data_IF_749218175796
#
_entry.id   IF_749218175796
#
_cell.length_a   1.000
_cell.length_b   1.000
_cell.length_c   1.000
_cell.angle_alpha   90.00
_cell.angle_beta   90.00
_cell.angle_gamma   90.00
#
_symmetry.space_group_name_H-M   'P 1'
#
loop_
_entity.id
_entity.type
_entity.pdbx_description
1 polymer ?
#
# COMPACT_ATOMS: atom_id res chain seq x y z
N UNK A 1 -21.44 11.46 -9.66
CA UNK A 1 -22.03 10.60 -7.87
C UNK A 1 -23.06 10.12 -8.59
N UNK A 2 -23.41 8.75 -8.68
CA UNK A 2 -24.90 8.19 -9.40
C UNK A 2 -25.64 8.59 -7.96
N UNK A 3 -26.68 9.26 -8.20
CA UNK A 3 -27.69 9.58 -7.10
C UNK A 3 -28.56 8.23 -6.59
N UNK A 4 -28.67 8.33 -5.55
CA UNK A 4 -29.50 7.11 -4.41
C UNK A 4 -31.16 7.50 -5.10
N UNK A 5 -31.47 6.35 -6.37
CA UNK A 5 -33.02 6.99 -6.63
C UNK A 5 -33.72 5.94 -5.48
N UNK A 6 -33.81 4.93 -4.86
CA UNK A 6 -34.61 4.53 -3.75
C UNK A 6 -33.96 3.85 -2.45
N UNK A 7 -34.15 2.90 -1.64
CA UNK A 7 -33.70 1.90 -0.74
C UNK A 7 -33.71 0.61 -1.66
N UNK A 8 -32.97 -0.13 -1.49
CA UNK A 8 -33.21 -1.84 -2.33
C UNK A 8 -34.28 -2.58 -1.20
N UNK A 9 -34.91 -2.74 -2.49
CA UNK A 9 -36.01 -3.73 -2.13
C UNK A 9 -35.47 -5.55 -2.11
N UNK A 10 -36.64 -6.96 -1.51
CA UNK A 10 -36.25 -7.83 -1.48
C UNK A 10 -35.98 -8.16 -3.11
N UNK A 11 -35.79 -8.11 -4.46
CA UNK A 11 -35.68 -8.45 -5.95
C UNK A 11 -34.42 -7.30 -5.83
N UNK A 12 -33.86 -6.37 -5.27
CA UNK A 12 -32.95 -5.80 -5.75
C UNK A 12 -31.48 -7.06 -4.95
N UNK A 13 -31.80 -7.42 -4.23
CA UNK A 13 -31.15 -8.72 -3.06
C UNK A 13 -31.28 -9.66 -3.91
N UNK A 14 -32.05 -10.17 -4.47
CA UNK A 14 -31.88 -11.02 -5.20
C UNK A 14 -31.32 -11.15 -5.96
N UNK A 15 -31.18 -10.21 -6.99
CA UNK A 15 -30.79 -9.82 -8.36
C UNK A 15 -29.32 -9.90 -8.13
N UNK A 16 -28.81 -9.17 -6.86
CA UNK A 16 -27.38 -8.78 -6.71
C UNK A 16 -27.17 -10.19 -6.16
N UNK A 17 -27.25 -11.46 -5.71
CA UNK A 17 -26.98 -12.56 -4.97
C UNK A 17 -26.78 -13.07 -6.60
N UNK A 18 -27.89 -13.62 -7.33
CA UNK A 18 -27.80 -14.00 -8.54
C UNK A 18 -26.88 -13.55 -9.44
N UNK A 19 -26.32 -11.91 -9.07
CA UNK A 19 -25.23 -11.68 -9.90
C UNK A 19 -23.88 -12.07 -9.42
N UNK A 20 -23.43 -11.85 -8.17
CA UNK A 20 -22.59 -12.83 -7.78
C UNK A 20 -22.46 -13.75 -8.36
N UNK A 21 -23.53 -15.32 -8.12
CA UNK A 21 -23.22 -16.27 -8.51
C UNK A 21 -23.03 -16.56 -9.81
N UNK A 22 -23.36 -15.03 -10.79
CA UNK A 22 -23.08 -15.55 -12.46
C UNK A 22 -21.66 -14.45 -12.27
N UNK A 23 -21.10 -13.71 -11.58
CA UNK A 23 -19.79 -13.81 -11.67
C UNK A 23 -18.90 -14.60 -11.70
N UNK A 24 -18.66 -15.55 -10.41
CA UNK A 24 -18.26 -17.02 -9.96
C UNK A 24 -17.61 -17.63 -11.01
N UNK A 25 -19.24 -18.27 -11.49
CA UNK A 25 -19.20 -19.24 -12.79
C UNK A 25 -18.48 -18.47 -13.80
N UNK A 26 -18.90 -17.64 -14.40
CA UNK A 26 -18.01 -16.59 -15.52
C UNK A 26 -16.46 -16.54 -15.75
N UNK A 27 -15.78 -16.67 -14.08
CA UNK A 27 -14.26 -16.54 -14.20
C UNK A 27 -13.99 -17.81 -14.90
N UNK A 28 -14.63 -19.09 -14.70
CA UNK A 28 -13.73 -19.69 -15.74
C UNK A 28 -13.81 -19.60 -17.26
N UNK A 29 -14.53 -18.97 -17.61
CA UNK A 29 -14.77 -18.91 -19.17
C UNK A 29 -14.31 -17.85 -19.90
N UNK A 30 -14.05 -16.80 -18.82
CA UNK A 30 -13.11 -15.62 -19.01
C UNK A 30 -11.85 -16.16 -19.37
N UNK A 31 -10.88 -16.63 -18.14
CA UNK A 31 -9.95 -16.87 -18.03
C UNK A 31 -9.42 -17.92 -19.30
N UNK A 32 -10.12 -19.15 -19.83
CA UNK A 32 -10.44 -19.70 -20.98
C UNK A 32 -10.22 -18.78 -22.32
N UNK A 33 -10.89 -17.59 -22.25
CA UNK A 33 -10.65 -16.94 -23.57
C UNK A 33 -9.58 -16.23 -23.49
N UNK A 34 -8.93 -16.09 -22.46
CA UNK A 34 -7.81 -15.24 -22.35
C UNK A 34 -6.43 -15.77 -22.28
N UNK A 35 -6.92 -17.51 -22.09
CA UNK A 35 -5.86 -18.47 -22.63
C UNK A 35 -5.55 -18.80 -23.99
N UNK A 36 -6.97 -18.62 -24.76
CA UNK A 36 -7.50 -18.75 -25.91
C UNK A 36 -6.56 -17.62 -26.95
N UNK A 37 -6.69 -16.31 -26.67
CA UNK A 37 -6.33 -15.35 -26.74
C UNK A 37 -4.51 -15.08 -26.76
N UNK A 38 -3.61 -16.18 -26.39
CA UNK A 38 -2.34 -16.10 -25.49
C UNK A 38 -1.94 -14.83 -24.86
N UNK A 39 -2.65 -14.19 -24.00
CA UNK A 39 -2.93 -12.79 -23.25
C UNK A 39 -2.18 -12.91 -21.79
N UNK A 40 -0.93 -12.44 -21.46
CA UNK A 40 -0.46 -12.21 -20.57
C UNK A 40 -1.17 -11.08 -19.72
N UNK A 41 -2.33 -11.38 -19.20
CA UNK A 41 -3.29 -11.10 -17.67
C UNK A 41 -3.56 -11.72 -16.91
N UNK A 42 -4.10 -11.22 -15.48
CA UNK A 42 -4.96 -11.90 -14.61
C UNK A 42 -6.17 -11.49 -14.17
N UNK A 43 -7.49 -12.20 -14.35
CA UNK A 43 -8.47 -11.50 -13.63
C UNK A 43 -8.87 -11.22 -12.50
N UNK A 44 -8.83 -10.93 -11.70
CA UNK A 44 -9.32 -10.31 -10.36
C UNK A 44 -10.57 -10.34 -10.24
N UNK A 45 -11.49 -9.52 -10.66
CA UNK A 45 -12.85 -8.97 -10.17
C UNK A 45 -14.12 -9.78 -11.86
N UNK A 46 -15.35 -10.16 -11.53
CA UNK A 46 -15.79 -9.56 -12.55
C UNK A 46 -17.33 -9.05 -11.74
N UNK A 47 -18.16 -7.82 -12.35
CA UNK A 47 -19.17 -7.50 -11.62
C UNK A 47 -20.11 -7.86 -12.88
N UNK A 48 -21.13 -7.73 -12.16
CA UNK A 48 -22.66 -7.26 -12.93
C UNK A 48 -23.47 -6.44 -12.51
N UNK A 49 -23.58 -5.17 -12.41
CA UNK A 49 -24.17 -4.26 -12.25
C UNK A 49 -25.79 -4.79 -11.83
N UNK A 50 -26.11 -4.26 -11.33
CA UNK A 50 -27.83 -4.54 -10.66
C UNK A 50 -28.80 -4.83 -12.33
N UNK A 51 -28.63 -3.83 -13.22
CA UNK A 51 -29.55 -3.76 -14.31
C UNK A 51 -28.57 -4.59 -15.63
N UNK A 52 -27.53 -5.12 -14.88
CA UNK A 52 -26.88 -5.95 -16.06
C UNK A 52 -26.63 -5.20 -17.47
N UNK A 53 -26.81 -3.67 -17.21
CA UNK A 53 -26.28 -3.28 -18.85
C UNK A 53 -25.05 -3.36 -19.54
N UNK A 54 -23.80 -3.78 -18.53
CA UNK A 54 -22.67 -3.91 -19.00
C UNK A 54 -21.99 -4.92 -18.12
N UNK A 55 -20.77 -5.82 -18.45
CA UNK A 55 -20.12 -7.11 -17.32
C UNK A 55 -18.55 -6.06 -17.01
N UNK A 56 -18.36 -5.83 -16.00
CA UNK A 56 -16.96 -5.15 -15.69
C UNK A 56 -15.81 -6.32 -15.24
N UNK A 57 -15.10 -6.54 -15.98
CA UNK A 57 -13.75 -7.38 -15.92
C UNK A 57 -12.70 -6.89 -15.70
N UNK A 58 -12.30 -6.55 -13.99
CA UNK A 58 -11.18 -6.24 -13.33
C UNK A 58 -9.72 -7.19 -14.06
N UNK A 59 -8.73 -6.55 -14.08
CA UNK A 59 -7.44 -7.11 -14.11
C UNK A 59 -6.58 -6.48 -14.19
N UNK A 60 -5.58 -7.68 -13.74
CA UNK A 60 -3.89 -7.07 -13.53
C UNK A 60 -2.79 -7.45 -14.97
N UNK A 61 -2.26 -6.86 -14.88
CA UNK A 61 -0.93 -7.06 -16.54
C UNK A 61 0.09 -6.08 -16.53
N UNK A 62 1.16 -7.25 -15.99
CA UNK A 62 2.68 -6.24 -16.66
C UNK A 62 2.90 -5.08 -17.31
N UNK A 63 2.67 -5.39 -18.92
CA UNK A 63 2.64 -5.02 -19.76
C UNK A 63 1.39 -4.54 -20.51
N UNK A 64 1.70 -4.10 -21.51
CA UNK A 64 -0.02 -3.38 -22.22
C UNK A 64 -0.46 -4.36 -23.68
N UNK A 65 -1.73 -4.34 -22.88
CA UNK A 65 -2.25 -6.29 -23.63
C UNK A 65 -3.09 -5.43 -25.00
N UNK A 66 -2.88 -6.02 -25.73
CA UNK A 66 -3.83 -5.74 -27.04
C UNK A 66 -4.99 -7.13 -27.26
N UNK A 67 -6.36 -6.27 -26.41
CA UNK A 67 -7.49 -6.88 -26.20
C UNK A 67 -8.40 -7.00 -27.42
N UNK A 68 -8.45 -6.38 -28.57
CA UNK A 68 -8.97 -6.36 -29.42
C UNK A 68 -9.76 -7.83 -29.68
N UNK A 69 -9.17 -8.77 -30.58
CA UNK A 69 -9.96 -10.04 -30.27
C UNK A 69 -10.85 -10.70 -28.75
N UNK A 70 -10.12 -10.70 -27.83
CA UNK A 70 -10.67 -10.63 -26.27
C UNK A 70 -12.17 -9.85 -26.44
N UNK A 71 -11.98 -8.78 -26.70
CA UNK A 71 -13.57 -8.29 -26.42
C UNK A 71 -14.62 -8.62 -27.59
N UNK A 72 -13.94 -9.14 -28.80
CA UNK A 72 -15.20 -9.45 -29.25
C UNK A 72 -15.28 -10.70 -28.79
N UNK A 73 -14.68 -12.01 -28.50
CA UNK A 73 -15.34 -13.58 -28.13
C UNK A 73 -16.05 -12.77 -27.01
N UNK A 74 -15.51 -12.16 -25.90
CA UNK A 74 -16.17 -11.69 -24.65
C UNK A 74 -17.59 -11.10 -24.86
N UNK A 75 -17.85 -10.37 -26.15
CA UNK A 75 -19.03 -9.84 -26.90
C UNK A 75 -19.61 -10.62 -26.95
N UNK A 76 -19.32 -11.70 -27.58
CA UNK A 76 -20.16 -12.82 -28.24
C UNK A 76 -20.78 -13.77 -27.44
N UNK A 77 -20.11 -14.20 -25.81
CA UNK A 77 -20.28 -14.79 -25.03
C UNK A 77 -20.85 -14.39 -24.18
N UNK A 78 -20.82 -13.26 -23.62
CA UNK A 78 -22.23 -12.46 -22.30
C UNK A 78 -23.45 -11.67 -23.56
N UNK A 79 -23.30 -11.38 -24.60
CA UNK A 79 -23.72 -11.01 -25.61
C UNK A 79 -24.30 -9.85 -24.71
N UNK A 80 -23.71 -8.87 -24.13
CA UNK A 80 -23.78 -7.47 -23.58
C UNK A 80 -22.67 -6.57 -23.29
N UNK A 81 -22.50 -5.40 -23.23
CA UNK A 81 -21.28 -4.47 -23.23
C UNK A 81 -20.36 -5.21 -22.33
N UNK A 82 -19.05 -4.73 -22.71
CA UNK A 82 -18.08 -5.57 -21.86
C UNK A 82 -17.71 -4.36 -22.01
N UNK A 83 -16.59 -4.02 -20.69
CA UNK A 83 -15.93 -3.10 -19.75
C UNK A 83 -14.60 -3.66 -18.91
N UNK A 84 -13.49 -3.64 -19.49
CA UNK A 84 -12.41 -3.54 -18.89
C UNK A 84 -11.31 -3.03 -18.05
N UNK A 85 -11.50 -2.90 -16.93
CA UNK A 85 -10.59 -2.57 -15.98
C UNK A 85 -9.18 -3.11 -15.90
N UNK A 86 -8.19 -2.22 -16.45
CA UNK A 86 -6.37 -2.60 -15.45
C UNK A 86 -6.28 -2.13 -14.51
N UNK A 87 -6.22 -2.54 -13.53
CA UNK A 87 -5.84 -2.11 -12.39
C UNK A 87 -3.85 -2.34 -12.01
N UNK A 88 -3.53 -1.55 -11.37
CA UNK A 88 -1.95 -2.16 -11.14
C UNK A 88 -1.56 -2.87 -10.06
N UNK A 89 -0.63 -2.97 -9.80
CA UNK A 89 0.17 -4.11 -9.08
C UNK A 89 -0.13 -4.00 -7.20
N UNK A 90 -0.62 -2.57 -7.19
CA UNK A 90 -0.86 -2.23 -5.46
C UNK A 90 -2.25 -2.23 -5.43
N UNK A 91 -3.15 -1.62 -6.20
CA UNK A 91 -4.20 -2.17 -5.92
C UNK A 91 -4.72 -3.52 -6.17
N UNK A 92 -4.03 -4.36 -7.43
CA UNK A 92 -4.21 -5.65 -6.61
C UNK A 92 -3.60 -6.20 -5.65
N UNK A 93 -2.95 -5.81 -4.97
CA UNK A 93 -2.55 -5.95 -3.33
C UNK A 93 -3.56 -5.49 -2.23
N UNK A 94 -4.38 -4.11 -3.10
CA UNK A 94 -5.38 -3.69 -2.42
C UNK A 94 -6.39 -4.95 -2.01
N UNK A 95 -6.79 -5.50 -3.02
CA UNK A 95 -7.96 -6.14 -3.47
C UNK A 95 -7.89 -7.36 -2.83
N UNK A 96 -6.46 -8.44 -2.78
CA UNK A 96 -6.40 -9.79 -2.04
C UNK A 96 -6.29 -8.95 -0.60
N UNK A 97 -5.61 -7.88 -0.56
CA UNK A 97 -5.23 -7.47 1.36
C UNK A 97 -3.77 -8.26 1.27
N UNK A 98 -4.00 -8.81 2.68
CA UNK A 98 -2.33 -9.45 3.26
C UNK A 98 -2.02 -9.17 3.95
N UNK A 99 -0.92 -9.18 4.91
CA UNK A 99 0.35 -8.94 5.67
C UNK A 99 1.73 -8.45 5.58
N UNK A 100 1.79 -6.86 5.83
CA UNK A 100 2.97 -6.71 5.87
C UNK A 100 4.10 -6.54 6.49
N UNK A 101 5.35 -6.62 6.37
CA UNK A 101 6.51 -6.67 6.84
C UNK A 101 6.48 -6.66 8.60
N UNK A 102 5.38 -5.60 8.50
CA UNK A 102 5.46 -5.11 10.25
C UNK A 102 4.08 -6.25 10.62
N UNK A 103 3.89 -7.42 10.45
CA UNK A 103 3.29 -8.26 10.57
C UNK A 103 1.61 -8.04 11.07
N UNK A 104 1.05 -6.81 10.15
CA UNK A 104 -0.43 -6.38 10.23
C UNK A 104 -0.73 -6.28 9.23
N UNK A 105 -2.18 -5.99 9.12
CA UNK A 105 -3.39 -6.24 7.84
C UNK A 105 -2.14 -5.06 6.60
N UNK A 106 -2.28 -5.38 5.78
CA UNK A 106 -1.84 -3.82 4.53
C UNK A 106 -2.61 -2.72 5.22
N UNK A 107 -2.22 -1.72 5.47
CA UNK A 107 -2.30 -0.20 5.24
C UNK A 107 -3.27 0.28 4.18
N UNK A 108 -3.18 -0.26 3.27
CA UNK A 108 -3.63 -0.13 1.83
C UNK A 108 -5.50 -0.82 1.52
N UNK A 109 -5.09 -1.78 2.24
CA UNK A 109 -6.70 -3.02 2.38
C UNK A 109 -7.37 -2.24 3.51
N UNK A 110 -6.65 -1.74 4.70
CA UNK A 110 -7.22 -1.04 5.92
C UNK A 110 -7.59 0.39 6.19
N UNK A 111 -6.48 0.71 6.65
CA UNK A 111 -7.58 2.33 7.16
C UNK A 111 -6.85 3.40 5.82
N UNK A 112 -5.72 3.28 5.18
CA UNK A 112 -5.33 4.39 4.25
C UNK A 112 -6.29 4.64 3.26
N UNK A 113 -6.71 3.05 2.82
CA UNK A 113 -7.60 3.24 1.50
C UNK A 113 -7.34 3.69 0.08
N UNK A 114 -6.39 4.94 0.34
CA UNK A 114 -5.59 5.63 -1.28
C UNK A 114 -4.32 5.42 -0.89
N UNK A 115 -3.85 6.03 -2.14
CA UNK A 115 -2.00 5.33 -2.53
C UNK A 115 -1.32 6.63 -2.42
N UNK A 116 -1.24 7.12 -1.15
CA UNK A 116 -0.38 8.30 -0.98
C UNK A 116 0.83 8.59 -2.36
N UNK A 117 1.52 9.16 -2.27
CA UNK A 117 2.64 9.36 -2.87
C UNK A 117 3.80 9.23 -2.07
N UNK A 118 4.80 8.33 -2.39
CA UNK A 118 6.04 7.82 -1.65
C UNK A 118 7.25 8.38 -2.04
N UNK A 119 8.05 8.38 -1.76
CA UNK A 119 9.30 9.29 -2.06
C UNK A 119 10.56 8.41 -0.75
N UNK A 120 11.89 8.94 -1.70
CA UNK A 120 13.16 7.60 -1.14
C UNK A 120 13.43 8.65 0.07
N UNK A 121 13.26 10.19 0.17
CA UNK A 121 13.64 11.25 1.14
C UNK A 121 12.62 10.31 2.15
N UNK A 122 11.78 9.88 2.50
CA UNK A 122 10.73 9.49 3.38
C UNK A 122 11.35 8.32 4.08
N UNK A 123 11.85 7.46 3.21
CA UNK A 123 12.74 6.38 3.89
C UNK A 123 13.72 6.68 4.23
N UNK A 124 14.69 7.31 3.78
CA UNK A 124 15.67 8.33 4.89
C UNK A 124 15.44 8.70 5.85
N UNK A 125 14.16 9.50 6.22
CA UNK A 125 14.11 10.29 6.79
C UNK A 125 13.53 9.67 8.14
N UNK A 126 13.28 8.15 8.09
CA UNK A 126 12.48 6.71 8.66
C UNK A 126 14.02 6.27 9.06
N UNK A 127 15.24 6.23 8.78
CA UNK A 127 15.92 5.58 9.01
C UNK A 127 15.93 4.49 8.44
N UNK A 128 15.66 4.04 7.75
CA UNK A 128 15.21 3.05 7.15
C UNK A 128 16.65 2.90 5.59
N UNK A 129 17.37 1.54 5.79
CA UNK A 129 17.81 1.11 4.73
C UNK A 129 17.19 1.02 3.44
N UNK A 130 17.60 1.43 2.14
CA UNK A 130 16.63 1.57 0.32
C UNK A 130 16.76 0.02 0.08
N UNK A 131 17.15 -1.40 0.66
CA UNK A 131 17.42 -2.18 0.74
C UNK A 131 15.92 -2.70 0.65
N UNK A 132 15.24 -3.38 -0.58
CA UNK A 132 13.91 -3.65 -1.16
C UNK A 132 13.22 -4.87 0.07
N UNK A 133 13.79 -5.54 0.62
CA UNK A 133 13.06 -6.42 1.65
C UNK A 133 12.46 -5.68 2.64
N UNK A 134 12.87 -4.59 3.44
CA UNK A 134 12.66 -3.13 4.33
C UNK A 134 11.68 -2.21 3.73
N UNK A 135 11.76 -2.31 2.78
CA UNK A 135 11.36 -0.97 2.09
C UNK A 135 9.99 -0.55 0.95
N UNK A 136 10.34 -1.98 0.34
CA UNK A 136 8.46 -2.41 -0.54
C UNK A 136 7.94 -3.21 0.51
N UNK A 137 6.62 -2.75 -0.16
CA UNK A 137 5.08 -3.51 0.45
C UNK A 137 5.39 -4.92 -0.66
N UNK A 138 4.56 -5.98 -0.26
CA UNK A 138 4.22 -6.87 -1.05
C UNK A 138 3.64 -6.65 -2.59
N UNK A 139 3.36 -5.20 -2.41
CA UNK A 139 2.93 -4.89 -4.33
C UNK A 139 4.11 -4.60 -4.89
N UNK A 140 5.78 -5.03 -4.53
CA UNK A 140 6.73 -4.21 -4.96
C UNK A 140 7.40 -3.06 -5.37
N UNK A 141 6.22 -1.97 -4.79
CA UNK A 141 6.41 -0.58 -4.24
C UNK A 141 6.95 -0.35 -3.18
N UNK A 142 6.87 1.15 -2.90
CA UNK A 142 7.65 1.46 -1.15
C UNK A 142 6.27 1.31 -0.68
N UNK A 143 6.32 1.09 0.58
CA UNK A 143 5.16 0.99 1.42
C UNK A 143 4.59 2.32 1.68
N UNK A 144 3.18 2.41 1.77
CA UNK A 144 2.52 3.50 1.84
C UNK A 144 2.64 3.98 3.14
N UNK A 145 2.90 3.35 4.30
CA UNK A 145 2.69 3.70 5.67
C UNK A 145 3.79 4.41 5.77
N UNK A 146 5.13 4.79 4.41
CA UNK A 146 6.13 5.54 5.05
C UNK A 146 5.51 7.03 4.69
N UNK A 147 4.47 6.81 3.63
CA UNK A 147 3.80 8.56 3.33
C UNK A 147 3.18 9.10 5.07
N UNK A 148 2.62 7.98 5.35
CA UNK A 148 2.08 8.37 6.75
C UNK A 148 2.47 8.29 8.13
N UNK A 149 3.73 7.82 8.19
CA UNK A 149 4.23 8.31 9.67
C UNK A 149 5.40 9.35 9.45
N UNK A 150 5.69 9.81 7.83
CA UNK A 150 6.40 11.00 7.58
C UNK A 150 6.66 12.16 8.11
N UNK A 151 4.86 12.86 8.85
CA UNK A 151 4.96 14.35 9.23
C UNK A 151 5.21 14.35 10.70
N UNK A 152 5.06 12.61 11.56
CA UNK A 152 5.67 12.41 12.84
C UNK A 152 7.16 12.59 13.04
N UNK A 153 7.81 11.76 11.89
CA UNK A 153 9.28 11.45 11.90
C UNK A 153 9.56 13.06 11.63
N UNK A 154 9.33 13.89 10.88
CA UNK A 154 9.38 15.34 10.51
C UNK A 154 9.45 16.17 11.94
N UNK A 155 8.54 16.55 12.23
CA UNK A 155 7.83 17.26 13.55
C UNK A 155 8.87 16.31 14.92
N UNK A 156 9.29 15.20 14.69
CA UNK A 156 9.77 14.78 16.19
C UNK A 156 10.95 15.42 16.21
N UNK A 157 11.78 14.63 14.64
CA UNK A 157 13.23 14.90 14.91
C UNK A 157 13.83 16.73 14.58
N UNK A 158 12.71 17.59 14.63
CA UNK A 158 12.88 18.82 14.92
C UNK A 158 13.61 19.10 16.17
N UNK A 159 13.17 18.16 17.43
CA UNK A 159 13.57 18.28 18.73
C UNK A 159 14.72 17.72 18.86
N UNK A 160 15.47 17.52 18.34
CA UNK A 160 16.81 16.69 18.80
C UNK A 160 17.96 17.02 18.10
N UNK A 161 19.12 17.58 18.46
CA UNK A 161 20.51 17.89 17.86
C UNK A 161 20.76 16.99 16.96
N UNK A 162 21.30 17.62 15.78
CA UNK A 162 21.78 16.50 14.62
C UNK A 162 22.77 15.23 15.26
N UNK A 163 22.66 14.33 14.56
CA UNK A 163 23.67 12.89 14.87
C UNK A 163 25.36 13.66 14.41
N UNK A 164 26.15 13.63 15.63
CA UNK A 164 27.29 14.33 15.47
C UNK A 164 27.77 15.33 16.24
N UNK A 165 26.41 16.10 17.07
CA UNK A 165 26.52 17.10 17.63
C UNK A 165 27.05 16.69 19.04
N UNK A 166 28.21 17.74 19.53
CA UNK A 166 28.88 17.19 20.63
C UNK A 166 27.47 18.22 21.80
N UNK A 167 27.02 17.07 23.00
CA UNK A 167 26.23 17.73 24.06
C UNK A 167 26.89 17.12 25.48
N UNK A 168 26.25 17.83 26.30
CA UNK A 168 27.06 17.54 27.71
C UNK A 168 25.42 16.66 28.77
N UNK A 169 26.13 15.61 29.25
CA UNK A 169 25.24 14.86 29.95
C UNK A 169 25.92 14.67 31.37
N UNK A 170 24.92 13.87 32.16
CA UNK A 170 25.40 13.70 33.48
C UNK A 170 26.90 13.23 33.97
N UNK A 171 27.20 11.88 32.70
CA UNK A 171 28.70 11.39 32.50
C UNK A 171 29.40 12.27 31.86
N UNK A 172 29.11 13.14 31.46
CA UNK A 172 30.32 14.14 30.76
C UNK A 172 29.94 14.42 29.21
N UNK A 173 30.91 15.03 28.88
CA UNK A 173 30.66 15.21 27.23
C UNK A 173 30.78 13.81 26.22
N UNK A 174 30.01 13.87 25.16
CA UNK A 174 29.56 13.16 24.33
C UNK A 174 28.91 13.37 23.28
N UNK A 175 29.30 12.64 21.99
CA UNK A 175 28.07 12.85 20.94
C UNK A 175 27.50 11.81 20.49
N UNK A 176 26.43 12.74 19.98
CA UNK A 176 25.27 12.07 19.54
C UNK A 176 25.74 10.90 18.48
N UNK A 177 25.19 9.23 18.55
CA UNK A 177 25.25 8.61 17.97
C UNK A 177 24.27 7.84 17.29
N UNK A 178 23.10 8.32 17.62
CA UNK A 178 21.63 7.99 16.89
C UNK A 178 20.26 8.95 18.13
N UNK A 179 19.63 8.75 17.48
CA UNK A 179 17.92 9.22 17.90
C UNK A 179 17.00 8.48 18.06
N UNK A 180 16.47 8.17 19.02
CA UNK A 180 14.58 7.45 19.44
C UNK A 180 13.44 8.51 19.30
N UNK A 181 13.55 9.04 18.06
CA UNK A 181 11.95 9.67 18.19
C UNK A 181 10.80 9.20 18.98
N UNK A 182 10.66 8.07 18.83
CA UNK A 182 9.64 7.13 19.67
C UNK A 182 9.29 7.36 21.13
N UNK A 183 10.90 7.23 21.56
CA UNK A 183 11.12 7.41 23.01
C UNK A 183 11.47 8.67 23.68
N UNK A 184 11.80 9.49 23.06
CA UNK A 184 12.20 10.45 23.09
C UNK A 184 13.54 10.35 24.07
N UNK A 185 14.31 9.75 23.49
CA UNK A 185 15.83 9.33 23.73
C UNK A 185 16.78 9.36 22.61
N UNK A 186 18.66 10.02 23.17
CA UNK A 186 19.20 9.78 22.50
C UNK A 186 20.24 8.66 22.85
N UNK A 187 21.15 8.64 22.03
CA UNK A 187 22.47 7.51 21.85
C UNK A 187 23.60 7.90 22.29
N UNK A 188 24.72 8.46 23.19
CA UNK A 188 25.50 9.08 23.07
C UNK A 188 26.65 8.21 23.19
N UNK A 189 27.68 8.86 22.57
CA UNK A 189 29.27 8.16 22.55
C UNK A 189 29.96 8.75 23.65
N UNK A 190 30.20 8.03 24.53
CA UNK A 190 31.44 9.14 25.63
C UNK A 190 32.77 8.59 24.87
N UNK A 191 33.83 9.74 25.11
CA UNK A 191 35.37 8.74 25.06
C UNK A 191 35.63 7.67 25.87
N UNK A 192 35.11 7.69 27.08
CA UNK A 192 36.01 7.01 28.06
C UNK A 192 35.26 5.47 28.20
N UNK A 193 34.03 5.62 27.61
CA UNK A 193 33.28 4.31 27.59
C UNK A 193 33.04 3.65 25.87
N UNK A 194 33.50 2.41 25.71
CA UNK A 194 33.26 1.71 24.46
C UNK A 194 31.67 1.13 24.33
N UNK A 195 30.88 1.48 25.33
CA UNK A 195 29.09 1.33 25.07
C UNK A 195 28.80 2.89 25.15
N UNK A 196 27.59 2.63 23.69
CA UNK A 196 26.48 4.07 23.86
C UNK A 196 26.15 3.63 25.13
N UNK A 197 25.44 4.91 25.42
CA UNK A 197 24.74 5.13 26.51
C UNK A 197 23.10 5.51 26.33
N UNK A 198 22.36 5.65 26.71
CA UNK A 198 20.81 6.08 26.72
C UNK A 198 20.73 7.30 27.63
N UNK A 199 20.25 8.45 26.88
CA UNK A 199 19.48 9.90 27.83
C UNK A 199 18.28 9.90 27.12
N UNK A 200 17.35 10.63 28.23
CA UNK A 200 16.38 11.29 28.27
C UNK A 200 16.56 12.28 27.22
N UNK A 201 16.04 12.83 26.14
CA UNK A 201 16.10 14.48 25.59
C UNK A 201 16.15 15.68 26.48
N UNK A 202 15.69 15.72 27.61
CA UNK A 202 15.35 16.41 28.57
C UNK A 202 17.31 16.38 29.11
N UNK A 203 17.56 15.77 29.22
CA UNK A 203 18.94 15.33 30.22
C UNK A 203 19.88 15.94 29.04
N UNK A 204 20.29 15.68 28.22
CA UNK A 204 21.08 16.02 27.73
C UNK A 204 21.08 17.87 26.67
N UNK A 205 22.40 18.50 27.24
CA UNK A 205 22.27 20.14 26.92
C UNK A 205 23.18 20.51 25.24
N UNK A 206 22.93 21.09 24.15
CA UNK A 206 23.73 20.77 23.29
C UNK A 206 25.11 22.09 23.63
N UNK A 207 25.58 21.63 23.40
CA UNK A 207 26.90 22.66 23.36
C UNK A 207 27.41 23.65 22.09
N UNK A 208 26.76 25.22 22.56
CA UNK A 208 26.70 25.82 21.19
C UNK A 208 28.01 26.22 21.17
#
# INVERSE_FOLDING_TARGET
MDSVTRLANEKDKQAFQENIDLAKHSFSTVNELILANDLKMKVIDIIFPLERSYVLITFSAEERVDFRQLLHDLAGHFKTRIELRQINSREEAKVYGGVGPCGRALCCSSFLGEFPPVSIKMVKNQGMSLSTGKTAGICGRLMCCLSFEDDFYKTSKEKFPDVGTEIETADGLGVIAGIDVFSDTVKVRLPEKHTLLTYALEEVKVRG
#
